data_IF_538470509420
#
_entry.id   IF_538470509420
#
_cell.length_a   1.000
_cell.length_b   1.000
_cell.length_c   1.000
_cell.angle_alpha   90.00
_cell.angle_beta   90.00
_cell.angle_gamma   90.00
#
_symmetry.space_group_name_H-M   'P 1'
#
loop_
_entity.id
_entity.type
_entity.pdbx_description
1 polymer ?
#
# COMPACT_ATOMS: atom_id res chain seq x y z
N UNK A 1 11.44 12.76 -30.76
CA UNK A 1 10.37 13.65 -30.33
C UNK A 1 11.80 14.59 -30.29
N UNK A 2 11.75 15.62 -31.12
CA UNK A 2 12.69 16.35 -31.29
C UNK A 2 12.31 17.80 -30.57
N UNK A 3 13.13 18.69 -30.02
CA UNK A 3 12.53 19.97 -28.96
C UNK A 3 13.71 20.73 -29.33
N UNK A 4 13.88 22.12 -30.17
CA UNK A 4 14.62 23.27 -30.67
C UNK A 4 14.42 23.92 -29.29
N UNK A 5 16.12 24.43 -28.83
CA UNK A 5 16.65 25.73 -27.79
C UNK A 5 18.12 25.90 -28.52
N UNK A 6 18.07 26.80 -29.52
CA UNK A 6 19.36 27.43 -29.72
C UNK A 6 20.07 26.94 -30.45
N UNK A 7 19.94 26.31 -31.53
CA UNK A 7 20.71 25.28 -32.83
C UNK A 7 21.35 24.50 -32.47
N UNK A 8 20.90 23.37 -31.16
CA UNK A 8 21.75 22.49 -30.95
C UNK A 8 20.53 21.60 -30.77
N UNK A 9 21.17 20.44 -31.89
CA UNK A 9 19.61 19.20 -32.14
C UNK A 9 19.88 17.97 -30.97
N UNK A 10 19.20 18.43 -29.71
CA UNK A 10 19.51 16.97 -29.02
C UNK A 10 18.55 15.67 -29.89
N UNK A 11 19.15 14.88 -30.37
CA UNK A 11 18.18 13.79 -30.89
C UNK A 11 17.61 12.74 -29.33
N UNK A 12 16.68 13.09 -29.01
CA UNK A 12 15.98 12.05 -27.80
C UNK A 12 15.84 11.02 -28.88
N UNK A 13 16.36 10.12 -28.62
CA UNK A 13 16.05 8.86 -29.05
C UNK A 13 15.03 7.92 -28.23
N UNK A 14 13.91 7.23 -28.83
CA UNK A 14 12.34 6.64 -28.16
C UNK A 14 13.59 5.40 -27.35
N UNK A 15 13.10 5.59 -26.03
CA UNK A 15 13.44 4.85 -24.82
C UNK A 15 13.56 3.81 -25.66
N UNK A 16 14.42 2.73 -26.15
CA UNK A 16 14.21 1.08 -26.78
C UNK A 16 13.03 0.36 -25.62
N UNK A 17 11.96 0.15 -25.84
CA UNK A 17 11.49 -0.69 -24.74
C UNK A 17 12.07 -2.13 -24.41
N UNK A 18 13.05 -2.62 -25.13
CA UNK A 18 13.46 -4.01 -24.66
C UNK A 18 14.69 -3.64 -23.96
N UNK A 19 15.03 -2.38 -23.47
CA UNK A 19 16.51 -2.37 -23.16
C UNK A 19 16.71 -1.98 -21.64
N UNK A 20 14.93 -2.05 -21.22
CA UNK A 20 14.95 -2.04 -19.44
C UNK A 20 15.53 -3.14 -18.36
N UNK A 21 16.82 -3.34 -18.84
CA UNK A 21 17.82 -3.68 -17.40
C UNK A 21 17.45 -2.41 -16.26
N UNK A 22 16.39 -2.48 -15.66
CA UNK A 22 15.78 -1.51 -14.50
C UNK A 22 17.30 -1.13 -14.23
N UNK A 23 17.24 -0.29 -13.36
CA UNK A 23 18.48 0.76 -12.63
C UNK A 23 18.77 -0.57 -11.62
N UNK A 24 17.87 -1.15 -10.51
CA UNK A 24 17.43 -2.36 -9.93
C UNK A 24 18.42 -3.54 -10.70
N UNK A 25 18.04 -3.85 -11.99
CA UNK A 25 18.59 -5.33 -12.38
C UNK A 25 20.13 -5.03 -12.79
N UNK A 26 20.36 -3.59 -12.60
CA UNK A 26 21.94 -3.61 -13.00
C UNK A 26 22.29 -3.54 -12.20
N UNK A 27 22.20 -2.74 -10.90
CA UNK A 27 22.71 -2.90 -9.14
C UNK A 27 22.58 -4.70 -9.01
N UNK A 28 21.78 -5.44 -8.88
CA UNK A 28 21.86 -6.73 -8.64
C UNK A 28 22.42 -7.81 -9.54
N UNK A 29 22.50 -7.29 -10.76
CA UNK A 29 23.91 -7.87 -11.49
C UNK A 29 25.31 -7.99 -11.00
N UNK A 30 25.30 -6.76 -10.82
CA UNK A 30 26.85 -6.13 -10.44
C UNK A 30 27.06 -6.42 -9.03
N UNK A 31 25.93 -6.62 -7.98
CA UNK A 31 25.88 -6.71 -6.45
C UNK A 31 26.50 -8.73 -6.34
N UNK A 32 27.87 -8.89 -5.63
CA UNK A 32 28.00 -10.30 -5.14
C UNK A 32 27.30 -10.25 -4.62
N UNK A 33 26.39 -11.59 -4.83
CA UNK A 33 25.71 -12.84 -4.02
C UNK A 33 26.83 -13.50 -3.24
N UNK A 34 26.52 -13.52 -2.05
CA UNK A 34 27.18 -14.21 -0.36
C UNK A 34 26.69 -16.20 -1.01
N UNK A 35 27.35 -17.00 -0.99
CA UNK A 35 27.15 -18.29 -1.31
C UNK A 35 25.99 -18.94 0.02
N UNK A 36 24.89 -19.95 -0.01
CA UNK A 36 23.95 -20.35 0.34
C UNK A 36 24.61 -20.37 1.82
N UNK A 37 23.60 -21.10 2.53
CA UNK A 37 23.95 -21.13 3.98
C UNK A 37 24.09 -22.80 3.83
N UNK A 38 25.03 -23.17 4.17
CA UNK A 38 25.45 -24.53 4.61
C UNK A 38 26.07 -25.06 5.62
N UNK A 39 25.70 -26.56 6.31
CA UNK A 39 26.37 -26.70 7.38
C UNK A 39 28.18 -25.96 7.38
N UNK A 40 28.98 -26.43 6.83
CA UNK A 40 30.16 -24.97 6.37
C UNK A 40 30.12 -24.31 7.08
N UNK A 41 29.37 -22.99 6.51
CA UNK A 41 29.27 -21.81 6.79
C UNK A 41 28.49 -21.12 7.69
N UNK A 42 27.75 -21.68 8.26
CA UNK A 42 26.19 -21.46 8.72
C UNK A 42 26.59 -20.47 10.03
N UNK A 43 27.63 -21.25 10.93
CA UNK A 43 28.22 -20.14 12.28
C UNK A 43 28.35 -18.97 11.88
N UNK A 44 29.39 -18.79 10.34
CA UNK A 44 29.90 -17.73 10.61
C UNK A 44 29.18 -16.50 9.47
N UNK A 45 28.33 -17.09 9.17
CA UNK A 45 27.24 -16.18 8.27
C UNK A 45 25.85 -15.75 10.02
N UNK A 46 25.70 -16.25 10.19
CA UNK A 46 24.55 -16.48 11.45
C UNK A 46 24.85 -14.43 12.92
N UNK A 47 24.35 -13.62 12.69
CA UNK A 47 24.18 -12.75 13.46
C UNK A 47 24.03 -12.98 15.08
N UNK A 48 25.36 -13.60 15.74
CA UNK A 48 24.77 -13.94 16.91
C UNK A 48 24.84 -12.93 17.93
N UNK A 49 25.00 -11.80 18.19
CA UNK A 49 24.42 -10.71 18.55
C UNK A 49 22.80 -10.23 18.65
N UNK A 50 22.20 -10.32 17.42
CA UNK A 50 21.07 -10.20 17.17
C UNK A 50 20.28 -11.52 17.46
N UNK A 51 20.45 -12.67 17.44
CA UNK A 51 19.98 -14.01 17.87
C UNK A 51 19.80 -13.73 19.36
N UNK A 52 20.83 -13.71 19.50
CA UNK A 52 21.00 -13.29 21.20
C UNK A 52 19.92 -12.43 21.98
N UNK A 53 19.80 -11.10 21.24
CA UNK A 53 18.70 -10.22 21.89
C UNK A 53 17.39 -10.64 21.36
N UNK A 54 17.08 -10.86 20.00
CA UNK A 54 15.58 -11.60 19.79
C UNK A 54 15.45 -12.69 20.78
N UNK A 55 16.35 -13.94 20.95
CA UNK A 55 16.10 -14.70 21.86
C UNK A 55 15.90 -14.58 23.47
N UNK A 56 16.63 -14.03 24.03
CA UNK A 56 16.91 -13.63 25.39
C UNK A 56 15.67 -12.71 25.87
N UNK A 57 15.73 -11.45 24.68
CA UNK A 57 14.36 -10.52 25.14
C UNK A 57 13.29 -11.10 25.97
N UNK A 58 12.58 -12.29 25.15
CA UNK A 58 11.18 -12.78 25.44
C UNK A 58 11.05 -13.91 26.03
N UNK A 59 12.48 -14.61 26.12
CA UNK A 59 12.74 -15.66 27.64
C UNK A 59 12.76 -14.88 28.83
N UNK A 60 13.76 -14.12 29.14
CA UNK A 60 13.81 -12.93 30.11
C UNK A 60 12.38 -12.54 30.47
N UNK A 61 11.62 -12.18 29.59
CA UNK A 61 10.29 -11.46 29.65
C UNK A 61 9.04 -12.93 30.46
N UNK A 62 9.49 -13.89 29.62
CA UNK A 62 8.33 -14.77 29.81
C UNK A 62 8.78 -15.75 31.53
N UNK A 63 10.07 -15.31 32.32
CA UNK A 63 10.47 -15.79 32.91
C UNK A 63 9.98 -15.01 33.85
N UNK A 64 10.34 -13.48 33.63
CA UNK A 64 9.69 -12.61 34.49
C UNK A 64 8.31 -12.64 35.14
N UNK A 65 7.36 -12.84 33.77
CA UNK A 65 5.80 -12.87 34.05
C UNK A 65 5.50 -13.93 34.93
N UNK A 66 6.25 -14.93 35.12
CA UNK A 66 6.09 -16.31 36.21
C UNK A 66 6.50 -16.26 37.28
N UNK A 67 7.55 -15.45 37.91
CA UNK A 67 8.63 -15.67 38.70
C UNK A 67 8.51 -14.03 39.41
N UNK A 68 7.73 -12.78 38.82
CA UNK A 68 7.89 -11.84 39.85
C UNK A 68 6.59 -11.76 39.53
N UNK A 69 6.09 -11.15 41.42
CA UNK A 69 4.64 -10.31 41.27
C UNK A 69 4.32 -9.35 40.40
N UNK A 70 3.07 -8.99 39.98
CA UNK A 70 2.55 -7.66 39.60
C UNK A 70 2.16 -6.52 40.18
N UNK A 71 3.13 -5.21 39.98
CA UNK A 71 3.18 -4.16 40.99
C UNK A 71 2.44 -3.17 39.65
N UNK A 72 1.26 -2.16 40.44
CA UNK A 72 0.46 -1.62 39.32
C UNK A 72 1.57 -0.25 38.89
N UNK A 73 1.84 -0.09 39.67
CA UNK A 73 3.25 1.34 38.97
C UNK A 73 4.52 0.89 38.43
N UNK A 74 4.53 -0.09 38.86
CA UNK A 74 5.80 -0.75 37.53
C UNK A 74 5.25 -1.16 36.06
N UNK A 75 4.16 -1.93 36.21
CA UNK A 75 2.98 -1.49 34.69
C UNK A 75 2.87 -0.40 34.13
N UNK A 76 2.33 0.56 35.01
CA UNK A 76 2.24 1.47 34.63
C UNK A 76 3.50 2.34 33.38
N UNK A 77 4.83 2.39 34.36
CA UNK A 77 6.06 2.57 33.88
C UNK A 77 6.28 1.69 32.66
N UNK A 78 6.00 0.58 32.93
CA UNK A 78 6.44 -0.29 31.99
C UNK A 78 5.61 0.03 30.61
N UNK A 79 4.17 0.59 30.71
CA UNK A 79 3.57 0.99 29.37
C UNK A 79 4.11 2.24 28.65
N UNK A 80 4.52 3.54 29.53
CA UNK A 80 5.03 4.78 29.56
C UNK A 80 6.04 4.51 28.96
N UNK A 81 6.87 3.79 28.92
CA UNK A 81 8.39 3.80 28.95
C UNK A 81 8.25 3.09 27.36
N UNK A 82 7.54 1.73 27.03
CA UNK A 82 6.60 1.30 25.66
C UNK A 82 6.45 2.59 24.90
N UNK A 83 5.72 3.77 25.13
CA UNK A 83 5.38 4.52 24.59
C UNK A 83 6.33 5.82 24.03
N UNK A 84 7.40 6.09 25.23
CA UNK A 84 8.46 6.98 24.88
C UNK A 84 9.35 6.10 23.59
N UNK A 85 9.37 4.83 24.20
CA UNK A 85 10.53 4.16 23.12
C UNK A 85 9.72 3.88 21.49
N UNK A 86 8.18 3.81 21.27
CA UNK A 86 7.58 3.74 19.95
C UNK A 86 7.85 5.20 19.63
N UNK A 87 7.50 6.09 20.27
CA UNK A 87 7.45 7.45 20.20
C UNK A 87 8.97 8.08 19.37
N UNK A 88 9.88 7.35 20.15
CA UNK A 88 11.80 7.48 19.09
C UNK A 88 11.68 7.03 18.03
N UNK A 89 10.93 5.55 17.80
CA UNK A 89 11.37 4.99 16.58
C UNK A 89 10.30 5.83 15.37
N UNK A 90 8.72 6.07 15.97
CA UNK A 90 8.12 6.04 15.01
C UNK A 90 8.24 7.86 14.78
N UNK A 91 8.44 9.03 15.50
CA UNK A 91 8.13 10.42 15.24
C UNK A 91 9.55 10.74 15.11
N UNK A 92 10.49 10.02 15.74
CA UNK A 92 11.86 10.37 15.78
C UNK A 92 12.75 9.37 14.42
N UNK A 93 13.10 8.19 14.27
CA UNK A 93 13.91 7.14 13.77
C UNK A 93 13.08 7.62 12.07
N UNK A 94 11.66 7.30 12.28
CA UNK A 94 11.18 6.96 11.02
C UNK A 94 10.52 8.15 10.02
N UNK A 95 9.74 9.35 10.92
CA UNK A 95 9.55 10.16 10.10
C UNK A 95 10.13 11.33 10.09
N UNK A 96 11.05 11.65 11.28
CA UNK A 96 11.76 13.09 11.41
C UNK A 96 13.39 12.64 10.36
N UNK A 97 13.77 11.70 10.71
CA UNK A 97 15.39 10.95 10.26
C UNK A 97 15.32 10.44 8.83
N UNK A 98 14.31 9.42 8.84
CA UNK A 98 14.66 8.76 7.70
C UNK A 98 13.90 9.72 6.60
N UNK A 99 12.41 10.23 6.87
CA UNK A 99 11.69 10.76 5.62
C UNK A 99 11.84 12.34 5.90
N UNK A 100 12.17 12.89 6.19
CA UNK A 100 12.09 14.40 7.08
C UNK A 100 10.83 14.91 6.67
N UNK A 101 10.09 14.14 7.48
CA UNK A 101 9.39 15.10 7.18
C UNK A 101 8.20 16.20 7.85
N UNK A 102 9.29 16.63 8.91
CA UNK A 102 9.56 18.05 9.48
C UNK A 102 10.31 18.05 9.96
N UNK A 103 10.79 19.34 10.25
CA UNK A 103 11.68 19.90 11.31
C UNK A 103 11.27 20.17 12.95
N UNK A 104 12.13 19.70 13.79
CA UNK A 104 12.63 19.27 15.28
C UNK A 104 13.64 20.20 16.08
N UNK A 105 12.92 20.92 17.06
CA UNK A 105 14.45 21.76 17.79
C UNK A 105 15.41 20.59 18.49
N UNK A 106 16.61 20.84 18.74
CA UNK A 106 17.77 20.32 19.49
C UNK A 106 16.84 19.19 20.13
N UNK A 107 15.79 19.92 21.42
CA UNK A 107 15.64 19.51 22.23
C UNK A 107 14.61 18.42 22.18
N UNK A 108 14.10 18.55 21.28
CA UNK A 108 13.03 17.61 20.50
C UNK A 108 13.73 16.26 19.97
N UNK A 109 14.97 16.63 19.37
CA UNK A 109 15.78 15.29 18.78
C UNK A 109 16.73 14.56 20.01
N UNK A 110 16.89 15.54 20.68
CA UNK A 110 17.59 14.78 21.70
C UNK A 110 16.83 13.49 22.60
N UNK A 111 15.19 14.28 22.91
CA UNK A 111 14.79 13.34 23.94
C UNK A 111 14.36 12.15 22.50
N UNK A 112 13.86 12.31 20.89
CA UNK A 112 13.96 10.91 20.35
C UNK A 112 15.00 10.59 20.11
N UNK A 113 16.52 10.77 20.44
CA UNK A 113 17.57 10.17 20.73
C UNK A 113 17.72 9.43 21.16
N UNK A 114 17.59 9.75 22.58
CA UNK A 114 17.13 8.84 23.44
C UNK A 114 16.43 7.50 23.65
N UNK A 115 15.37 8.32 23.04
CA UNK A 115 14.39 6.99 23.60
C UNK A 115 14.50 5.92 22.36
N UNK A 116 14.79 6.33 21.19
CA UNK A 116 14.96 5.83 20.38
C UNK A 116 15.99 4.69 20.46
N UNK A 117 17.59 5.32 21.30
CA UNK A 117 18.72 4.17 21.54
C UNK A 117 17.69 2.92 22.79
N UNK A 118 16.89 3.73 23.82
CA UNK A 118 16.69 2.98 24.63
C UNK A 118 15.36 1.73 23.77
N UNK A 119 15.33 1.41 22.28
CA UNK A 119 14.22 0.44 21.47
C UNK A 119 15.47 -0.20 21.36
N UNK A 120 16.67 -0.47 21.56
CA UNK A 120 17.96 -1.51 20.93
C UNK A 120 17.38 -1.79 19.49
N UNK A 121 17.33 -1.07 18.84
CA UNK A 121 17.16 -1.44 17.48
C UNK A 121 18.15 -0.94 16.28
N UNK A 122 19.39 -0.77 16.94
CA UNK A 122 20.38 -0.01 16.03
C UNK A 122 20.51 1.76 16.52
N UNK A 123 21.80 2.37 16.07
CA UNK A 123 21.36 3.50 15.91
C UNK A 123 20.57 4.35 14.95
N UNK A 124 20.22 5.53 14.86
CA UNK A 124 19.60 6.41 13.98
C UNK A 124 20.28 6.34 13.00
N UNK A 125 21.09 6.83 12.42
CA UNK A 125 22.62 6.24 11.45
C UNK A 125 22.10 5.22 10.72
N UNK A 126 22.01 4.08 11.73
CA UNK A 126 22.01 2.34 10.95
C UNK A 126 20.40 2.61 10.87
N UNK A 127 19.69 3.04 11.38
CA UNK A 127 18.32 2.30 10.85
C UNK A 127 17.79 3.25 9.95
N UNK A 128 17.89 4.98 9.57
CA UNK A 128 17.35 5.43 8.68
C UNK A 128 18.22 4.70 7.51
N UNK A 129 19.26 4.70 7.54
CA UNK A 129 19.64 3.93 6.27
C UNK A 129 18.98 2.89 6.08
N UNK A 130 18.94 1.97 6.44
CA UNK A 130 17.99 0.63 5.99
C UNK A 130 16.77 1.00 5.29
N UNK A 131 15.83 1.81 6.20
CA UNK A 131 14.81 2.58 6.20
C UNK A 131 14.56 3.03 5.02
N UNK A 132 15.47 3.63 4.50
CA UNK A 132 15.52 5.22 3.28
C UNK A 132 15.90 3.54 1.60
N UNK A 133 16.40 2.79 1.96
CA UNK A 133 16.45 1.55 1.14
C UNK A 133 15.38 1.13 1.09
N UNK A 134 14.85 0.41 2.10
CA UNK A 134 13.56 -0.14 1.92
C UNK A 134 12.76 0.48 1.06
N UNK A 135 12.51 1.69 1.51
CA UNK A 135 11.24 2.54 0.27
C UNK A 135 11.85 2.69 -0.84
N UNK A 136 13.42 2.68 -1.09
CA UNK A 136 13.71 2.87 -2.48
C UNK A 136 13.72 1.22 -3.48
N UNK A 137 13.50 0.56 -2.47
CA UNK A 137 14.42 -1.04 -3.21
C UNK A 137 13.15 -2.04 -2.68
N UNK A 138 11.74 -1.39 -1.74
CA UNK A 138 10.78 -2.56 -1.82
C UNK A 138 10.19 -3.31 -2.74
N UNK A 139 9.85 -4.80 -2.26
CA UNK A 139 9.88 -5.80 -2.80
C UNK A 139 10.82 -6.15 -4.04
N UNK A 140 12.15 -6.05 -3.84
CA UNK A 140 13.12 -6.69 -4.42
C UNK A 140 14.73 -7.21 -3.59
N UNK A 141 15.54 -8.02 -4.34
CA UNK A 141 16.80 -8.03 -3.44
C UNK A 141 17.47 -7.20 -2.43
N UNK A 142 17.31 -5.94 -3.39
CA UNK A 142 17.75 -4.72 -2.79
C UNK A 142 17.42 -4.56 -1.73
N UNK A 143 15.88 -4.97 -1.10
CA UNK A 143 15.50 -4.72 0.39
C UNK A 143 16.31 -5.02 0.93
N UNK A 144 16.53 -4.66 2.46
CA UNK A 144 17.02 -5.50 3.62
C UNK A 144 15.81 -6.02 4.10
N UNK A 145 14.87 -6.13 4.51
CA UNK A 145 13.69 -6.66 4.92
C UNK A 145 12.42 -7.47 3.71
N UNK A 146 12.88 -7.64 2.93
CA UNK A 146 11.94 -7.50 1.38
C UNK A 146 10.95 -8.92 1.99
N UNK A 147 10.09 -8.15 2.08
CA UNK A 147 8.27 -9.02 2.27
C UNK A 147 8.30 -10.22 1.43
N UNK A 148 8.73 -10.47 -0.22
CA UNK A 148 8.46 -11.17 -0.87
C UNK A 148 9.33 -12.38 -0.89
N UNK A 149 10.50 -12.40 0.39
CA UNK A 149 10.91 -13.81 0.86
C UNK A 149 10.19 -14.43 1.91
N UNK A 150 9.34 -13.85 2.60
CA UNK A 150 7.94 -14.14 3.34
C UNK A 150 7.66 -13.54 4.83
N UNK A 151 6.93 -13.63 4.95
CA UNK A 151 6.12 -13.22 6.50
C UNK A 151 7.13 -13.34 7.54
N UNK A 152 8.00 -14.52 8.04
CA UNK A 152 9.12 -14.75 8.85
C UNK A 152 10.34 -14.33 8.60
N UNK A 153 10.21 -14.18 7.43
CA UNK A 153 11.77 -13.48 6.85
C UNK A 153 11.67 -11.76 7.27
N UNK A 154 11.07 -11.14 6.54
CA UNK A 154 10.29 -10.03 6.61
C UNK A 154 10.23 -9.64 8.59
N UNK A 155 9.36 -10.04 9.48
CA UNK A 155 9.09 -10.43 10.69
C UNK A 155 10.71 -9.78 11.57
N UNK A 156 11.38 -11.53 11.04
CA UNK A 156 12.67 -12.04 12.10
C UNK A 156 13.86 -12.38 11.08
N UNK A 157 13.71 -12.83 10.11
CA UNK A 157 14.77 -13.86 9.46
C UNK A 157 15.76 -12.98 8.81
N UNK A 158 15.10 -11.65 7.97
CA UNK A 158 16.52 -10.75 7.24
C UNK A 158 17.42 -10.35 8.36
N UNK A 159 17.52 -10.02 9.49
CA UNK A 159 18.24 -9.82 10.96
C UNK A 159 19.07 -11.17 11.72
N UNK A 160 18.62 -12.52 11.21
CA UNK A 160 19.60 -13.53 11.90
C UNK A 160 20.83 -13.66 10.91
N UNK A 161 20.76 -13.64 9.70
CA UNK A 161 22.00 -14.10 9.39
C UNK A 161 22.36 -12.99 8.19
N UNK A 162 23.46 -12.58 8.12
CA UNK A 162 24.21 -11.68 7.27
C UNK A 162 23.28 -11.53 5.82
N UNK A 163 23.23 -10.63 4.92
CA UNK A 163 22.09 -10.63 3.70
C UNK A 163 23.07 -11.21 2.70
N UNK A 164 22.16 -11.66 2.27
CA UNK A 164 23.20 -12.64 0.54
C UNK A 164 23.40 -11.97 0.31
N UNK A 165 22.29 -10.49 -0.60
CA UNK A 165 22.75 -9.64 -1.20
C UNK A 165 22.83 -8.42 -0.63
N UNK A 166 24.10 -7.54 -0.86
CA UNK A 166 24.06 -6.17 0.10
C UNK A 166 22.76 -5.16 -0.08
N UNK A 167 22.20 -4.52 0.57
CA UNK A 167 21.29 -3.75 0.69
C UNK A 167 21.73 -2.73 -0.16
N UNK A 168 20.55 -2.29 -1.02
CA UNK A 168 20.87 -1.11 -1.89
C UNK A 168 21.56 0.74 -1.02
N UNK A 169 21.96 1.16 -1.87
CA UNK A 169 22.10 2.32 -1.32
C UNK A 169 21.60 3.06 -1.21
N UNK A 170 21.62 3.95 -0.12
CA UNK A 170 20.34 5.02 0.23
C UNK A 170 21.52 6.72 0.70
N UNK A 171 20.59 6.97 0.40
CA UNK A 171 21.96 8.81 0.70
C UNK A 171 21.80 8.69 2.13
N UNK A 172 22.51 9.24 2.68
CA UNK A 172 22.78 8.82 4.31
C UNK A 172 23.08 10.67 4.47
N UNK A 173 24.18 11.85 3.83
CA UNK A 173 25.01 12.72 3.92
C UNK A 173 24.24 13.77 4.94
N UNK A 174 22.76 13.70 4.87
CA UNK A 174 22.23 14.79 6.06
C UNK A 174 22.38 14.26 7.48
N UNK A 175 22.30 12.47 7.64
CA UNK A 175 22.52 12.45 8.95
C UNK A 175 23.81 12.48 9.32
N UNK A 176 24.93 12.49 8.41
CA UNK A 176 26.53 12.53 8.69
C UNK A 176 27.02 13.68 9.23
N UNK A 177 25.92 14.95 8.59
CA UNK A 177 25.95 16.37 9.36
C UNK A 177 25.50 16.59 10.38
N UNK A 178 24.06 15.82 10.72
CA UNK A 178 23.59 16.00 12.25
C UNK A 178 24.45 16.34 13.61
N UNK A 179 24.79 17.06 14.48
CA UNK A 179 25.62 16.62 15.37
C UNK A 179 24.90 15.37 16.69
N UNK A 180 23.71 15.92 16.46
CA UNK A 180 22.79 14.48 17.35
C UNK A 180 22.24 13.06 16.82
N UNK A 181 23.12 13.34 15.45
CA UNK A 181 22.32 11.91 15.02
C UNK A 181 24.24 11.05 15.00
N UNK A 182 25.14 12.12 15.25
CA UNK A 182 26.77 11.20 15.19
C UNK A 182 26.98 11.08 16.53
N UNK A 183 26.43 11.86 17.56
CA UNK A 183 26.70 11.64 18.79
C UNK A 183 26.20 10.64 19.10
N UNK A 184 25.02 10.43 18.72
CA UNK A 184 24.24 8.92 19.27
C UNK A 184 24.51 8.05 18.81
N UNK A 185 25.16 7.71 17.35
CA UNK A 185 25.82 6.83 16.77
C UNK A 185 27.24 6.44 17.25
N UNK A 186 27.91 7.34 18.09
CA UNK A 186 29.39 7.20 18.34
C UNK A 186 28.81 6.83 20.22
N UNK A 187 27.73 6.97 20.43
CA UNK A 187 27.35 6.24 21.73
C UNK A 187 26.30 5.72 21.93
N UNK A 188 25.98 4.80 21.10
CA UNK A 188 24.76 3.97 20.92
C UNK A 188 24.68 3.03 21.88
N UNK A 189 25.45 2.17 21.87
CA UNK A 189 25.59 0.92 22.86
C UNK A 189 25.65 1.39 24.15
N UNK A 190 26.30 2.57 24.99
CA UNK A 190 26.07 2.69 26.02
C UNK A 190 24.62 3.18 26.75
N UNK A 191 24.26 4.16 25.46
CA UNK A 191 22.60 5.20 25.42
C UNK A 191 22.05 3.56 25.67
N UNK A 192 21.49 3.09 24.56
CA UNK A 192 21.07 1.78 24.78
C UNK A 192 20.48 0.80 25.43
N UNK A 193 22.17 0.51 26.51
CA UNK A 193 21.91 -0.25 27.68
C UNK A 193 21.10 0.54 29.05
N UNK A 194 21.87 2.01 28.64
CA UNK A 194 21.29 3.17 29.90
C UNK A 194 19.26 3.77 30.09
N UNK A 195 19.24 3.56 28.71
CA UNK A 195 17.84 4.07 28.20
C UNK A 195 16.66 2.86 28.13
N UNK A 196 17.88 1.67 27.82
CA UNK A 196 17.00 0.55 27.10
C UNK A 196 16.32 -0.73 28.35
N UNK A 197 17.36 -0.45 29.60
CA UNK A 197 17.48 -1.70 30.59
C UNK A 197 17.73 -0.66 32.20
N UNK A 198 18.99 -0.34 31.87
CA UNK A 198 19.12 0.49 33.24
C UNK A 198 18.19 1.68 33.90
N UNK A 199 17.66 2.74 33.10
CA UNK A 199 16.58 3.43 34.00
C UNK A 199 15.36 2.61 34.21
N UNK A 200 15.26 1.82 33.25
CA UNK A 200 13.41 1.37 33.56
C UNK A 200 13.52 0.17 34.69
N UNK A 201 14.68 -0.32 34.80
CA UNK A 201 14.94 -1.25 36.08
C UNK A 201 15.49 -0.23 37.07
N UNK A 202 16.24 0.63 37.18
CA UNK A 202 16.19 1.40 38.70
C UNK A 202 15.53 2.17 38.90
N UNK A 203 14.60 3.08 38.31
CA UNK A 203 13.17 3.96 38.51
C UNK A 203 12.60 2.74 39.77
N UNK A 204 11.91 2.13 39.73
CA UNK A 204 11.08 0.96 39.88
C UNK A 204 11.88 0.55 41.46
N UNK A 205 13.30 0.66 41.15
CA UNK A 205 13.81 -0.16 42.47
C UNK A 205 14.06 1.04 43.41
N UNK A 206 14.27 2.32 43.16
CA UNK A 206 14.84 3.18 43.80
C UNK A 206 13.43 4.09 44.20
N UNK A 207 12.22 4.13 43.40
CA UNK A 207 10.97 4.69 44.07
C UNK A 207 9.96 3.84 44.44
N UNK A 208 10.33 2.81 44.50
CA UNK A 208 8.69 1.80 45.20
C UNK A 208 9.34 0.09 45.18
N UNK A 209 10.78 -0.05 45.45
CA UNK A 209 11.19 -1.19 45.96
C UNK A 209 11.04 -2.44 44.77
N UNK A 210 10.73 -2.08 43.93
CA UNK A 210 10.43 -3.04 42.85
C UNK A 210 11.65 -3.29 41.90
N UNK A 211 12.53 -3.54 41.96
CA UNK A 211 13.77 -3.87 41.57
C UNK A 211 13.57 -5.28 40.15
N UNK A 212 13.31 -5.83 40.61
CA UNK A 212 12.57 -7.23 39.86
C UNK A 212 11.77 -7.26 38.52
N UNK A 213 10.82 -6.22 39.46
CA UNK A 213 9.32 -5.81 38.28
C UNK A 213 10.41 -4.84 37.51
N UNK A 214 11.04 -4.17 37.82
CA UNK A 214 11.31 -3.22 36.57
C UNK A 214 12.24 -3.84 35.62
N UNK A 215 13.42 -4.31 36.00
CA UNK A 215 14.10 -5.49 35.32
C UNK A 215 13.29 -6.13 34.20
N UNK A 216 12.30 -7.11 34.72
CA UNK A 216 11.74 -8.16 33.38
C UNK A 216 10.27 -7.11 32.92
N UNK A 217 9.57 -6.73 33.78
CA UNK A 217 8.34 -5.60 33.21
C UNK A 217 9.12 -4.85 32.02
N UNK A 218 9.91 -3.49 32.90
CA UNK A 218 10.01 -2.11 32.55
C UNK A 218 11.49 -2.53 31.24
N UNK A 219 12.23 -3.20 31.95
CA UNK A 219 13.21 -3.62 31.54
C UNK A 219 12.85 -4.94 29.76
N UNK A 220 12.88 -5.59 30.22
CA UNK A 220 12.84 -6.95 28.56
C UNK A 220 11.20 -6.59 28.73
N UNK A 221 9.74 -7.14 29.12
CA UNK A 221 8.85 -7.52 28.69
C UNK A 221 8.66 -6.43 27.48
N UNK A 222 8.63 -4.72 28.06
CA UNK A 222 8.16 -3.81 26.99
C UNK A 222 9.44 -3.58 25.91
N UNK A 223 10.69 -3.99 26.05
CA UNK A 223 11.38 -4.08 24.69
C UNK A 223 11.53 -5.56 24.01
N UNK A 224 10.59 -6.56 24.22
CA UNK A 224 9.94 -7.49 24.03
C UNK A 224 8.99 -7.16 22.64
N UNK A 225 7.66 -6.23 23.54
CA UNK A 225 6.73 -5.76 23.01
C UNK A 225 6.98 -4.74 21.97
N UNK A 226 8.21 -3.57 21.97
CA UNK A 226 8.47 -2.28 21.18
C UNK A 226 9.42 -3.54 20.14
N UNK A 227 10.38 -4.22 20.00
CA UNK A 227 10.51 -5.01 19.29
C UNK A 227 9.47 -5.99 18.06
N UNK A 228 8.47 -6.44 18.73
CA UNK A 228 7.54 -7.22 17.86
C UNK A 228 7.08 -6.06 17.13
N UNK A 229 6.64 -5.11 17.87
CA UNK A 229 5.61 -4.14 17.29
C UNK A 229 6.40 -3.47 16.14
N UNK A 230 7.56 -3.15 16.35
CA UNK A 230 8.68 -2.80 14.79
C UNK A 230 8.20 -3.49 13.68
N UNK A 231 8.99 -4.60 13.86
CA UNK A 231 8.82 -5.52 13.39
C UNK A 231 7.56 -6.70 12.81
N UNK A 232 6.58 -6.08 12.82
CA UNK A 232 5.20 -6.38 12.72
C UNK A 232 5.34 -4.98 11.67
N UNK A 233 5.41 -3.71 11.52
CA UNK A 233 5.38 -2.86 10.05
C UNK A 233 5.91 -3.72 9.01
N UNK A 234 7.42 -4.27 9.47
CA UNK A 234 8.00 -4.91 8.22
C UNK A 234 7.62 -6.14 7.61
N UNK A 235 6.52 -7.08 8.85
CA UNK A 235 6.29 -7.89 8.21
C UNK A 235 4.03 -7.79 8.10
N UNK A 236 3.42 -8.11 9.10
CA UNK A 236 2.52 -7.78 8.55
C UNK A 236 1.62 -6.99 8.44
N UNK A 237 2.14 -5.71 7.88
CA UNK A 237 1.58 -4.34 7.01
C UNK A 237 2.37 -4.74 5.69
N UNK A 238 3.01 -5.45 4.86
CA UNK A 238 3.17 -5.72 3.89
C UNK A 238 2.28 -7.16 3.55
N UNK A 239 1.49 -7.62 4.57
CA UNK A 239 0.53 -8.93 4.24
C UNK A 239 -1.02 -8.84 4.94
N UNK A 240 -1.08 -8.06 5.41
CA UNK A 240 -2.81 -7.76 6.25
C UNK A 240 -3.27 -6.51 5.38
N UNK A 241 -4.35 -6.59 5.30
CA UNK A 241 -5.24 -4.98 5.12
C UNK A 241 -5.58 -4.97 3.12
N UNK A 242 -5.86 -3.86 3.36
CA UNK A 242 -6.29 -3.11 1.89
C UNK A 242 -4.97 -2.12 1.12
N UNK A 243 -4.64 -2.32 -0.21
CA UNK A 243 -4.26 -1.32 -0.97
C UNK A 243 -4.84 -0.37 -1.41
N UNK A 244 -5.07 0.72 -0.26
CA UNK A 244 -6.16 1.99 -0.45
C UNK A 244 -5.67 3.11 -1.32
N UNK A 245 -3.99 3.03 -1.57
CA UNK A 245 -3.77 4.41 -2.69
C UNK A 245 -3.08 3.56 -4.00
N UNK A 246 -2.05 2.01 -4.11
CA UNK A 246 -1.60 1.52 -5.11
C UNK A 246 -1.73 0.26 -4.38
N UNK A 247 -1.63 -0.32 -5.43
CA UNK A 247 -1.50 -2.05 -5.41
C UNK A 247 -0.17 -2.77 -6.82
N UNK A 248 0.67 -1.88 -6.33
CA UNK A 248 2.06 -2.31 -7.18
C UNK A 248 2.69 -3.20 -6.38
N UNK A 249 3.23 -2.69 -5.14
CA UNK A 249 3.74 -2.79 -4.23
C UNK A 249 3.23 -3.98 -3.11
N UNK A 250 3.73 -4.32 -2.10
CA UNK A 250 3.29 -5.40 -0.84
C UNK A 250 2.66 -4.49 0.49
N UNK A 251 2.96 -3.05 0.55
CA UNK A 251 2.32 -2.48 1.49
C UNK A 251 1.23 -1.95 1.66
N UNK A 252 0.36 -2.26 2.87
CA UNK A 252 -0.84 -2.47 3.13
C UNK A 252 -1.30 -1.51 4.10
N UNK A 253 -3.10 -1.09 4.14
CA UNK A 253 -3.31 -0.20 5.18
C UNK A 253 -4.30 -1.33 6.24
N UNK A 254 -4.09 -1.44 7.31
CA UNK A 254 -4.71 -2.35 8.22
C UNK A 254 -5.15 -1.99 9.60
N UNK A 255 -5.97 -1.85 10.19
CA UNK A 255 -5.88 -0.77 11.19
C UNK A 255 -5.58 -1.63 12.50
N UNK A 256 -6.18 -2.60 12.82
CA UNK A 256 -4.88 -3.33 13.79
C UNK A 256 -3.60 -3.68 13.64
N UNK A 257 -2.92 -3.62 13.10
CA UNK A 257 -1.55 -3.20 12.54
C UNK A 257 -1.38 -1.86 13.24
N UNK A 258 -2.04 -0.71 12.80
CA UNK A 258 -1.83 0.65 13.39
C UNK A 258 -2.35 0.59 14.70
N UNK A 259 -3.14 -0.20 15.61
CA UNK A 259 -3.01 -0.26 17.14
C UNK A 259 -1.39 -0.73 17.85
N UNK A 260 -1.42 -2.12 16.87
CA UNK A 260 0.22 -2.82 17.67
C UNK A 260 1.83 -1.91 17.64
N UNK A 261 1.05 -1.15 15.99
CA UNK A 261 2.28 -0.05 15.50
C UNK A 261 2.21 1.09 16.28
N UNK A 262 1.53 1.48 16.75
CA UNK A 262 1.35 2.89 17.05
C UNK A 262 1.07 4.31 15.79
N UNK A 263 0.58 3.60 14.52
CA UNK A 263 -0.16 4.21 13.90
C UNK A 263 0.63 3.62 12.38
N UNK A 264 1.79 3.18 12.18
CA UNK A 264 2.82 2.57 11.51
C UNK A 264 1.63 1.73 10.80
N UNK A 265 0.83 0.94 10.42
CA UNK A 265 0.12 0.05 10.17
C UNK A 265 -0.84 0.44 9.11
N UNK A 266 -0.85 1.50 8.71
CA UNK A 266 -1.27 2.65 7.73
C UNK A 266 -0.34 2.70 6.24
N UNK A 267 0.05 1.59 6.26
CA UNK A 267 1.04 1.06 5.33
C UNK A 267 1.65 1.64 4.16
N UNK A 268 -0.20 1.46 3.46
CA UNK A 268 0.26 1.49 1.61
C UNK A 268 0.07 3.32 2.00
N UNK A 269 -0.18 3.82 2.66
CA UNK A 269 -0.26 5.10 2.56
C UNK A 269 1.09 5.46 2.57
N UNK A 270 2.12 5.21 3.78
CA UNK A 270 2.94 5.69 4.26
C UNK A 270 4.05 5.10 3.07
N UNK A 271 3.72 4.36 2.17
CA UNK A 271 4.89 3.77 1.33
C UNK A 271 5.01 5.01 -0.07
N UNK A 272 3.44 5.50 -0.36
CA UNK A 272 3.24 6.17 -1.37
C UNK A 272 3.41 7.98 -1.24
N UNK A 273 3.17 8.20 0.23
CA UNK A 273 3.59 9.35 0.11
C UNK A 273 4.58 9.15 1.73
N UNK A 274 5.84 9.04 1.43
CA UNK A 274 6.41 8.83 2.23
C UNK A 274 6.86 9.75 3.35
N UNK A 275 7.06 11.03 2.50
CA UNK A 275 7.52 12.82 3.18
C UNK A 275 6.58 13.30 4.07
N UNK A 276 5.14 12.41 4.08
CA UNK A 276 3.91 12.98 4.62
C UNK A 276 4.31 13.06 6.55
N UNK A 277 4.04 13.70 7.52
CA UNK A 277 4.86 13.58 8.32
C UNK A 277 3.08 12.61 9.55
N UNK A 278 2.38 12.14 8.56
CA UNK A 278 1.16 11.41 9.43
C UNK A 278 1.65 9.98 8.32
N UNK A 279 1.38 8.70 8.77
CA UNK A 279 0.93 7.42 8.35
C UNK A 279 -0.67 7.35 7.96
N UNK A 280 -1.12 8.18 8.84
CA UNK A 280 -2.90 7.82 8.40
C UNK A 280 -3.25 9.10 7.95
N UNK A 281 -3.77 9.46 6.82
CA UNK A 281 -4.14 10.08 6.04
C UNK A 281 -5.78 11.30 6.86
N UNK A 282 -5.89 10.41 7.32
CA UNK A 282 -7.43 11.33 7.88
C UNK A 282 -7.23 11.68 9.48
N UNK A 283 -7.71 12.39 9.83
CA UNK A 283 -7.51 13.20 11.14
C UNK A 283 -7.67 12.12 12.67
N UNK A 284 -8.62 11.11 11.97
CA UNK A 284 -9.56 10.31 13.35
C UNK A 284 -9.21 9.09 13.26
N UNK A 285 -8.28 8.61 11.87
CA UNK A 285 -7.35 7.47 11.93
C UNK A 285 -6.65 7.28 12.76
N UNK A 286 -6.29 5.90 13.79
CA UNK A 286 -5.33 5.87 14.83
C UNK A 286 -4.01 5.82 14.09
N UNK A 287 -3.39 7.15 14.56
CA UNK A 287 -1.99 7.46 14.30
C UNK A 287 -1.44 7.99 15.61
N UNK A 288 -1.31 7.29 16.90
CA UNK A 288 -0.74 8.64 17.96
C UNK A 288 0.40 9.37 17.79
N UNK A 289 1.31 8.40 16.93
CA UNK A 289 2.24 9.46 16.40
C UNK A 289 2.49 10.75 15.80
N UNK A 290 1.49 10.93 14.91
CA UNK A 290 0.84 12.19 14.53
C UNK A 290 0.31 12.81 15.00
N UNK A 291 -0.68 12.86 16.29
CA UNK A 291 -1.20 13.39 16.88
C UNK A 291 -0.05 14.18 18.31
N UNK A 292 1.21 13.23 18.62
CA UNK A 292 1.70 13.86 19.13
C UNK A 292 2.75 14.72 18.59
N UNK A 293 3.15 14.65 17.14
CA UNK A 293 4.50 15.59 16.31
C UNK A 293 3.30 17.07 16.17
N UNK A 294 2.07 16.88 16.21
CA UNK A 294 1.14 17.99 15.79
C UNK A 294 1.17 18.66 17.19
N UNK A 295 1.14 18.20 18.35
CA UNK A 295 1.19 18.83 19.86
C UNK A 295 2.33 19.61 19.69
N UNK A 296 3.93 18.95 19.01
CA UNK A 296 4.49 19.35 19.73
C UNK A 296 4.81 20.63 18.85
N UNK A 297 4.31 20.41 17.18
CA UNK A 297 4.27 21.50 16.65
C UNK A 297 3.31 22.74 17.34
N UNK A 298 2.27 22.75 17.57
CA UNK A 298 1.28 23.87 18.73
C UNK A 298 2.67 24.10 19.66
N UNK A 299 3.67 23.55 20.37
CA UNK A 299 4.51 23.71 21.24
C UNK A 299 5.70 24.62 20.89
N UNK A 300 5.85 24.58 19.49
CA UNK A 300 7.07 25.13 18.87
C UNK A 300 8.45 24.37 18.82
N UNK A 301 8.11 23.43 19.49
CA UNK A 301 8.98 21.98 19.09
C UNK A 301 9.43 21.60 17.98
N UNK A 302 7.85 21.06 17.14
CA UNK A 302 8.07 20.59 15.58
C UNK A 302 7.73 22.02 15.01
N UNK A 303 8.11 22.00 13.65
CA UNK A 303 8.02 22.83 12.67
C UNK A 303 8.03 22.62 11.14
N UNK A 304 7.56 22.93 10.30
CA UNK A 304 7.27 22.09 8.74
C UNK A 304 6.72 20.82 8.32
N UNK A 305 5.57 21.08 9.16
CA UNK A 305 4.88 19.88 9.06
C UNK A 305 4.56 19.25 7.74
N UNK A 306 4.77 18.35 7.18
CA UNK A 306 4.64 17.83 5.17
C UNK A 306 3.55 17.00 5.61
N UNK A 307 2.24 17.63 4.73
CA UNK A 307 1.26 16.98 4.13
C UNK A 307 1.16 17.02 2.64
N UNK A 308 0.68 15.59 2.09
CA UNK A 308 0.35 15.53 0.65
C UNK A 308 -0.84 16.48 0.26
N UNK A 309 -1.01 16.77 -0.15
CA UNK A 309 -2.53 17.42 -1.05
C UNK A 309 -3.50 16.27 -0.99
N UNK A 310 -4.61 17.07 -0.50
CA UNK A 310 -5.83 16.16 -0.08
C UNK A 310 -6.31 15.35 -1.48
N UNK A 311 -6.53 16.45 -2.59
CA UNK A 311 -7.01 16.25 -3.63
C UNK A 311 -6.22 15.12 -4.62
N UNK A 312 -4.86 15.02 -4.54
CA UNK A 312 -3.88 13.77 -5.10
C UNK A 312 -4.34 12.89 -4.23
N UNK A 313 -4.06 12.53 -2.94
CA UNK A 313 -4.88 11.20 -1.81
C UNK A 313 -6.30 10.76 -2.51
N UNK A 314 -6.92 11.72 -2.52
CA UNK A 314 -7.98 11.10 -3.57
C UNK A 314 -7.90 10.71 -5.07
N UNK A 315 -7.40 11.01 -5.59
CA UNK A 315 -6.86 10.52 -6.99
C UNK A 315 -6.79 9.16 -7.19
N UNK A 316 -5.96 8.95 -6.04
CA UNK A 316 -5.35 7.59 -5.39
C UNK A 316 -5.93 6.57 -5.28
N UNK A 317 -7.31 6.97 -4.22
CA UNK A 317 -8.34 6.30 -3.75
C UNK A 317 -9.35 6.01 -4.44
N UNK A 318 -9.57 7.18 -5.88
CA UNK A 318 -10.56 6.81 -6.69
C UNK A 318 -10.13 5.68 -7.59
N UNK A 319 -8.81 6.08 -8.19
CA UNK A 319 -8.26 5.02 -9.22
C UNK A 319 -8.18 3.48 -8.48
N UNK A 320 -8.04 2.77 -7.28
CA UNK A 320 -8.01 1.82 -6.25
C UNK A 320 -9.62 1.37 -6.52
N UNK A 321 -9.95 2.20 -6.30
CA UNK A 321 -11.53 2.08 -6.30
C UNK A 321 -12.25 1.66 -7.89
N UNK A 322 -11.95 2.45 -8.54
CA UNK A 322 -12.07 2.30 -10.14
C UNK A 322 -11.52 0.97 -10.80
N UNK A 323 -10.05 0.23 -10.23
CA UNK A 323 -9.81 -0.86 -10.59
C UNK A 323 -10.20 -2.48 -9.47
N UNK A 324 -11.18 -1.83 -8.10
CA UNK A 324 -12.24 -2.86 -7.98
C UNK A 324 -13.30 -3.02 -8.94
N UNK A 325 -13.75 -1.67 -8.89
CA UNK A 325 -15.24 -2.14 -9.75
C UNK A 325 -15.30 -2.45 -11.03
N UNK A 326 -13.73 -2.14 -11.69
CA UNK A 326 -13.58 -2.60 -12.98
C UNK A 326 -13.61 -4.33 -12.89
N UNK A 327 -12.67 -4.71 -11.80
CA UNK A 327 -12.51 -6.51 -11.50
C UNK A 327 -14.33 -6.99 -11.57
N UNK A 328 -15.01 -6.61 -10.70
CA UNK A 328 -16.48 -7.10 -10.11
C UNK A 328 -16.96 -6.99 -11.50
N UNK A 329 -17.16 -5.66 -12.23
CA UNK A 329 -18.01 -6.07 -13.67
C UNK A 329 -17.18 -7.19 -14.62
N UNK A 330 -15.72 -7.41 -14.33
CA UNK A 330 -15.24 -7.84 -15.45
C UNK A 330 -15.32 -9.84 -15.15
N UNK A 331 -15.90 -9.83 -13.71
CA UNK A 331 -16.17 -10.94 -12.89
C UNK A 331 -17.77 -11.19 -13.65
N UNK A 332 -18.53 -9.92 -13.55
CA UNK A 332 -19.77 -10.35 -14.17
C UNK A 332 -20.35 -10.80 -15.60
N UNK A 333 -19.04 -10.42 -16.54
CA UNK A 333 -19.16 -10.52 -17.83
C UNK A 333 -18.89 -11.62 -18.09
N UNK A 334 -19.79 -12.58 -19.09
CA UNK A 334 -19.81 -13.40 -20.32
C UNK A 334 -19.43 -12.69 -21.41
N UNK A 335 -18.50 -13.61 -22.12
CA UNK A 335 -17.98 -12.36 -23.27
C UNK A 335 -18.89 -13.20 -24.64
N UNK A 336 -19.76 -12.61 -24.70
CA UNK A 336 -21.26 -12.23 -25.94
C UNK A 336 -20.20 -10.82 -26.17
N UNK A 337 -19.21 -10.49 -26.44
CA UNK A 337 -18.70 -9.00 -27.44
C UNK A 337 -19.66 -8.91 -28.60
N UNK A 338 -20.64 -8.02 -28.42
CA UNK A 338 -21.55 -7.63 -29.53
C UNK A 338 -20.40 -7.69 -30.97
N UNK A 339 -19.06 -7.98 -30.72
CA UNK A 339 -18.38 -8.30 -32.04
C UNK A 339 -18.70 -10.39 -32.96
N UNK A 340 -19.02 -10.87 -31.81
CA UNK A 340 -19.77 -11.94 -32.22
C UNK A 340 -21.20 -12.40 -32.78
N UNK A 341 -21.58 -11.26 -32.72
CA UNK A 341 -23.30 -11.24 -33.11
C UNK A 341 -22.93 -11.23 -35.03
N UNK A 342 -24.17 -12.31 -35.50
CA UNK A 342 -24.05 -12.37 -36.86
C UNK A 342 -24.76 -11.22 -37.34
N UNK A 343 -24.16 -10.37 -38.96
CA UNK A 343 -24.37 -9.75 -39.54
C UNK A 343 -25.94 -9.70 -40.03
N UNK A 344 -27.03 -9.35 -39.73
CA UNK A 344 -27.81 -9.79 -41.00
C UNK A 344 -28.57 -8.05 -41.88
N UNK A 345 -28.26 -8.54 -42.78
CA UNK A 345 -29.08 -7.57 -43.75
C UNK A 345 -30.81 -7.12 -43.65
N UNK A 346 -30.80 -6.22 -43.92
CA UNK A 346 -31.97 -5.31 -43.60
C UNK A 346 -33.58 -6.47 -44.33
N UNK A 347 -33.20 -6.77 -45.78
CA UNK A 347 -34.16 -8.51 -46.29
C UNK A 347 -33.91 -9.14 -45.25
N UNK A 348 -33.23 -9.61 -45.23
CA UNK A 348 -33.12 -10.94 -44.24
C UNK A 348 -33.73 -10.60 -42.60
N UNK A 349 -33.77 -9.40 -42.59
CA UNK A 349 -34.18 -8.98 -40.92
C UNK A 349 -35.78 -8.70 -41.40
N UNK A 350 -36.24 -8.03 -42.15
CA UNK A 350 -38.04 -7.91 -42.31
C UNK A 350 -38.20 -9.34 -43.10
N UNK A 351 -37.63 -10.74 -43.59
CA UNK A 351 -38.25 -11.67 -43.67
C UNK A 351 -38.43 -12.79 -42.85
N UNK A 352 -37.30 -12.51 -41.35
CA UNK A 352 -37.28 -13.44 -40.07
C UNK A 352 -38.11 -12.84 -39.35
N UNK A 353 -38.46 -11.11 -39.04
CA UNK A 353 -39.82 -10.52 -38.34
C UNK A 353 -41.07 -10.75 -38.73
N UNK A 354 -41.36 -11.93 -39.86
CA UNK A 354 -42.33 -12.48 -39.72
C UNK A 354 -42.91 -13.85 -39.51
N UNK A 355 -42.17 -14.59 -38.42
CA UNK A 355 -41.98 -15.47 -37.60
C UNK A 355 -41.37 -15.39 -36.36
N UNK A 356 -40.43 -14.40 -35.92
CA UNK A 356 -39.88 -13.99 -35.04
C UNK A 356 -40.46 -12.71 -34.81
N UNK A 357 -40.62 -12.60 -33.22
CA UNK A 357 -40.78 -10.87 -32.61
C UNK A 357 -39.41 -10.47 -32.51
N UNK A 358 -39.17 -9.35 -33.38
CA UNK A 358 -37.51 -9.22 -33.70
C UNK A 358 -37.58 -7.38 -33.62
N UNK A 359 -37.23 -7.14 -33.11
CA UNK A 359 -36.95 -5.67 -32.70
C UNK A 359 -35.37 -4.70 -33.13
N UNK A 360 -35.99 -4.19 -34.16
CA UNK A 360 -34.39 -3.07 -33.90
C UNK A 360 -33.98 -1.84 -32.98
N UNK A 361 -32.92 -1.70 -32.42
CA UNK A 361 -32.82 -0.78 -31.58
C UNK A 361 -31.26 -0.46 -31.53
N UNK A 362 -31.07 0.86 -31.81
CA UNK A 362 -29.31 1.15 -32.38
C UNK A 362 -28.76 0.28 -32.40
N UNK A 363 -28.94 -0.38 -33.95
CA UNK A 363 -28.62 -1.06 -34.94
C UNK A 363 -28.08 -2.62 -34.53
N UNK A 364 -28.68 -3.29 -33.32
CA UNK A 364 -28.79 -4.48 -33.15
C UNK A 364 -30.43 -5.04 -32.99
N UNK A 365 -30.45 -6.12 -33.60
CA UNK A 365 -31.64 -6.86 -33.77
C UNK A 365 -31.79 -7.73 -32.20
N UNK A 366 -32.73 -8.25 -31.87
CA UNK A 366 -33.53 -8.50 -30.53
C UNK A 366 -34.76 -9.10 -30.65
N UNK A 367 -34.23 -10.16 -30.52
CA UNK A 367 -35.66 -10.97 -30.13
C UNK A 367 -36.61 -11.21 -28.70
N UNK A 368 -37.83 -10.24 -29.12
CA UNK A 368 -38.47 -10.06 -28.02
C UNK A 368 -39.37 -11.12 -27.16
N UNK A 369 -39.56 -11.98 -28.59
CA UNK A 369 -40.87 -13.04 -28.28
C UNK A 369 -40.81 -13.56 -26.63
N UNK A 370 -40.28 -14.25 -25.88
CA UNK A 370 -40.02 -14.38 -24.61
C UNK A 370 -40.35 -13.45 -24.10
N UNK A 371 -40.32 -12.40 -23.65
CA UNK A 371 -40.28 -10.91 -22.96
C UNK A 371 -41.64 -10.40 -23.49
N UNK A 372 -42.11 -10.70 -24.63
CA UNK A 372 -43.96 -9.75 -24.78
C UNK A 372 -44.69 -9.54 -23.78
N UNK A 373 -45.50 -10.50 -22.87
CA UNK A 373 -45.85 -10.66 -21.99
C UNK A 373 -45.73 -9.71 -20.56
N UNK A 374 -43.80 -10.09 -20.41
CA UNK A 374 -43.68 -9.75 -19.37
C UNK A 374 -43.22 -8.50 -19.27
N UNK A 375 -43.24 -7.10 -20.73
CA UNK A 375 -43.14 -6.08 -20.91
C UNK A 375 -43.82 -5.36 -19.82
N UNK A 376 -43.53 -4.25 -19.12
CA UNK A 376 -44.53 -3.15 -18.40
C UNK A 376 -45.46 -2.59 -18.71
N UNK A 377 -45.16 -2.04 -19.89
CA UNK A 377 -45.73 -1.60 -20.72
C UNK A 377 -46.86 -1.79 -21.60
N UNK A 378 -47.08 -3.47 -21.52
CA UNK A 378 -47.78 -3.88 -22.19
C UNK A 378 -47.30 -4.78 -23.66
N UNK A 379 -47.90 -5.90 -23.80
CA UNK A 379 -47.47 -6.62 -25.02
C UNK A 379 -47.39 -5.99 -26.34
N UNK A 380 -49.23 -4.97 -26.35
CA UNK A 380 -49.79 -4.07 -27.57
C UNK A 380 -48.10 -3.09 -28.22
N UNK A 381 -47.09 -2.80 -27.07
CA UNK A 381 -46.61 -1.56 -27.37
C UNK A 381 -44.91 -2.52 -28.31
N UNK A 382 -44.61 -3.31 -27.92
CA UNK A 382 -43.71 -4.19 -28.80
C UNK A 382 -43.81 -4.58 -29.82
N UNK A 383 -45.64 -5.18 -29.99
CA UNK A 383 -46.14 -6.21 -31.12
C UNK A 383 -45.68 -5.05 -32.11
N UNK A 384 -46.26 -3.76 -32.06
CA UNK A 384 -46.49 -2.37 -32.81
C UNK A 384 -44.81 -2.14 -33.46
N UNK A 385 -43.73 -2.51 -32.76
CA UNK A 385 -42.51 -2.57 -33.08
C UNK A 385 -42.12 -3.70 -33.36
N UNK A 386 -42.72 -4.93 -33.98
CA UNK A 386 -41.94 -5.72 -34.67
C UNK A 386 -41.53 -5.83 -36.17
N UNK A 387 -40.30 -5.86 -36.32
CA UNK A 387 -39.80 -5.66 -37.79
C UNK A 387 -39.40 -4.08 -37.86
N UNK A 388 -39.40 -3.52 -37.14
CA UNK A 388 -39.46 -1.98 -36.82
C UNK A 388 -38.70 -1.78 -36.22
N UNK A 389 -38.17 -0.55 -37.02
CA UNK A 389 -36.40 0.22 -35.72
C UNK A 389 -37.57 1.00 -34.74
N UNK A 390 -37.14 0.59 -33.41
CA UNK A 390 -37.88 1.01 -32.09
C UNK A 390 -36.86 1.93 -30.94
N UNK A 391 -35.74 2.64 -31.94
CA UNK A 391 -34.66 2.82 -31.17
C UNK A 391 -35.48 4.69 -30.67
N UNK A 392 -35.81 5.26 -31.71
CA UNK A 392 -36.20 6.36 -31.03
C UNK A 392 -37.44 6.08 -29.90
N UNK A 393 -38.42 5.63 -30.15
CA UNK A 393 -39.17 4.70 -28.41
C UNK A 393 -39.06 4.53 -28.01
N UNK A 394 -37.26 3.85 -27.74
CA UNK A 394 -36.87 3.57 -26.46
C UNK A 394 -35.91 4.43 -25.99
N UNK A 395 -35.22 5.16 -26.65
CA UNK A 395 -34.36 6.10 -25.56
C UNK A 395 -34.83 7.82 -25.77
N UNK A 396 -36.09 7.76 -25.18
CA UNK A 396 -36.87 8.45 -24.71
C UNK A 396 -37.54 9.92 -25.69
N UNK A 397 -37.57 9.44 -26.97
CA UNK A 397 -39.05 9.61 -27.86
C UNK A 397 -40.37 9.55 -27.08
N UNK A 398 -40.11 8.81 -26.74
CA UNK A 398 -41.69 8.38 -26.31
C UNK A 398 -41.27 8.09 -24.49
N UNK A 399 -40.72 6.84 -24.14
CA UNK A 399 -39.83 6.46 -22.89
C UNK A 399 -38.28 6.31 -22.85
N UNK A 400 -38.33 7.33 -21.77
CA UNK A 400 -36.40 7.09 -21.51
C UNK A 400 -36.72 5.81 -20.96
N UNK A 401 -35.99 4.89 -21.14
CA UNK A 401 -36.17 3.60 -20.65
C UNK A 401 -35.27 3.36 -19.57
N UNK A 402 -34.83 2.82 -18.10
CA UNK A 402 -34.01 3.19 -17.14
C UNK A 402 -32.67 1.88 -17.58
N UNK A 403 -31.57 1.93 -16.83
CA UNK A 403 -30.24 1.03 -16.71
C UNK A 403 -30.68 -0.31 -16.81
N UNK A 404 -31.96 -0.56 -15.77
CA UNK A 404 -32.34 -2.22 -16.13
C UNK A 404 -32.90 -2.55 -17.53
N UNK A 405 -33.75 -1.44 -18.20
CA UNK A 405 -34.39 -2.41 -19.36
C UNK A 405 -33.20 -2.19 -20.60
N UNK A 406 -32.26 -1.42 -20.48
CA UNK A 406 -31.17 -1.22 -21.47
C UNK A 406 -30.49 -2.60 -20.76
N UNK A 407 -30.01 -3.10 -19.70
CA UNK A 407 -29.49 -4.34 -19.24
C UNK A 407 -30.10 -5.46 -19.93
N UNK A 408 -31.33 -5.59 -19.83
CA UNK A 408 -32.59 -6.53 -20.29
C UNK A 408 -32.47 -6.65 -21.66
N UNK A 409 -31.94 -5.24 -22.14
CA UNK A 409 -32.40 -5.64 -23.80
C UNK A 409 -31.13 -6.28 -24.51
N UNK A 410 -29.85 -5.89 -23.94
CA UNK A 410 -28.61 -6.38 -24.26
C UNK A 410 -28.75 -7.59 -24.17
N UNK A 411 -29.38 -8.38 -22.89
CA UNK A 411 -29.45 -10.33 -22.91
C UNK A 411 -30.14 -10.86 -24.37
N UNK A 412 -31.46 -9.91 -25.26
CA UNK A 412 -31.91 -10.78 -26.23
C UNK A 412 -31.53 -10.10 -27.75
N UNK A 413 -30.00 -9.77 -27.51
CA UNK A 413 -29.38 -9.62 -28.88
C UNK A 413 -28.98 -11.07 -29.72
N UNK A 414 -29.77 -10.89 -30.73
CA UNK A 414 -29.39 -11.94 -31.64
C UNK A 414 -29.21 -11.80 -32.71
N UNK A 415 -28.88 -10.56 -33.67
CA UNK A 415 -27.98 -10.15 -34.44
C UNK A 415 -27.42 -8.51 -34.78
N UNK A 416 -26.57 -8.16 -35.23
CA UNK A 416 -26.32 -6.87 -35.83
C UNK A 416 -26.74 -6.34 -37.43
N UNK A 417 -27.29 -5.08 -37.75
CA UNK A 417 -27.97 -4.77 -38.79
C UNK A 417 -26.91 -4.55 -39.91
N UNK A 418 -26.57 -4.37 -40.96
CA UNK A 418 -25.63 -4.25 -41.95
C UNK A 418 -25.94 -2.85 -42.00
N UNK A 419 -24.45 -2.20 -42.01
CA UNK A 419 -24.62 -0.68 -41.95
C UNK A 419 -25.07 -0.03 -40.77
N UNK A 420 -25.50 -0.87 -39.65
CA UNK A 420 -25.75 -0.15 -38.57
C UNK A 420 -24.44 -0.50 -37.72
N UNK A 421 -23.31 -0.88 -37.53
CA UNK A 421 -22.46 -1.15 -36.76
C UNK A 421 -20.95 0.38 -36.98
N UNK A 422 -21.39 1.17 -38.35
CA UNK A 422 -20.57 2.16 -39.01
C UNK A 422 -20.74 3.11 -37.32
N UNK A 423 -21.50 3.60 -37.11
CA UNK A 423 -21.53 4.18 -35.96
C UNK A 423 -22.24 3.43 -34.35
N UNK A 424 -21.39 3.06 -33.65
CA UNK A 424 -21.92 2.64 -32.31
C UNK A 424 -22.54 3.88 -31.33
N UNK A 425 -23.40 4.13 -31.46
CA UNK A 425 -24.49 5.15 -30.59
C UNK A 425 -23.62 4.59 -29.18
N UNK A 426 -22.82 5.69 -28.39
CA UNK A 426 -23.03 5.14 -27.18
C UNK A 426 -23.96 4.91 -26.30
N UNK A 427 -25.22 5.31 -26.39
CA UNK A 427 -26.49 4.92 -26.38
C UNK A 427 -26.78 3.07 -26.68
N UNK A 428 -26.48 2.40 -27.26
CA UNK A 428 -26.60 1.24 -27.97
C UNK A 428 -25.50 0.74 -26.55
N UNK A 429 -24.66 1.01 -26.12
CA UNK A 429 -24.08 0.30 -25.27
C UNK A 429 -25.11 0.41 -23.79
N UNK A 430 -24.66 -0.91 -23.41
CA UNK A 430 -25.64 -1.03 -21.97
C UNK A 430 -25.13 0.28 -21.08
N UNK A 431 -25.92 0.79 -20.23
CA UNK A 431 -25.24 1.47 -19.33
C UNK A 431 -24.13 1.37 -18.24
N UNK A 432 -24.03 -0.47 -17.58
CA UNK A 432 -23.32 -0.77 -17.31
C UNK A 432 -22.16 -1.50 -17.84
N UNK A 433 -21.86 -1.20 -19.17
CA UNK A 433 -20.47 -1.22 -19.94
C UNK A 433 -19.95 0.31 -20.51
N UNK A 434 -21.13 1.14 -19.89
CA UNK A 434 -20.33 2.19 -20.61
C UNK A 434 -19.01 2.76 -19.88
N UNK A 435 -19.67 2.29 -18.64
CA UNK A 435 -17.84 2.36 -17.72
C UNK A 435 -16.88 1.83 -17.85
N UNK A 436 -15.92 1.33 -19.16
CA UNK A 436 -15.13 0.84 -19.52
C UNK A 436 -13.98 1.56 -18.87
N UNK A 437 -12.93 0.90 -17.94
CA UNK A 437 -11.36 1.41 -17.68
C UNK A 437 -10.57 1.07 -18.76
N UNK A 438 -10.50 1.78 -19.77
CA UNK A 438 -9.94 1.39 -20.72
C UNK A 438 -8.09 0.82 -20.39
N UNK A 439 -7.72 -0.07 -20.43
CA UNK A 439 -6.26 -0.46 -20.19
C UNK A 439 -5.68 0.25 -21.37
N UNK A 440 -4.22 0.92 -21.31
CA UNK A 440 -3.59 1.51 -21.83
C UNK A 440 -3.32 0.44 -23.37
N UNK A 441 -3.07 -0.51 -23.47
CA UNK A 441 -3.13 -1.63 -24.08
C UNK A 441 -3.79 -1.72 -25.45
N UNK A 442 -5.15 -1.70 -24.58
CA UNK A 442 -6.34 -1.99 -25.61
C UNK A 442 -6.69 -0.73 -26.78
N UNK A 443 -6.48 0.24 -26.42
CA UNK A 443 -6.31 2.06 -26.98
C UNK A 443 -5.25 1.57 -28.30
N UNK A 444 -4.36 0.66 -28.62
CA UNK A 444 -3.56 0.27 -29.64
C UNK A 444 -5.06 -0.65 -30.68
N UNK A 445 -5.61 -1.43 -30.42
CA UNK A 445 -6.04 -2.33 -31.39
C UNK A 445 -7.08 -2.16 -32.09
N UNK A 446 -7.52 -0.50 -31.66
CA UNK A 446 -8.77 0.10 -32.29
C UNK A 446 -8.22 1.59 -33.35
N UNK A 447 -7.22 1.49 -34.01
CA UNK A 447 -6.53 2.19 -34.90
C UNK A 447 -5.37 1.17 -35.83
N UNK A 448 -5.13 -0.46 -36.14
CA UNK A 448 -5.07 -0.63 -37.08
C UNK A 448 -6.46 -1.46 -37.10
#
# INVERSE_FOLDING_TARGET
MTISFGGCWIAIKPSDRRSHHTFIQRQLASTPVRPPLSPANWASEVIWFNVFVVITTPLVSLYGLYTTPFVTRTAALCVLYYLFNMIGITAGYHRLWSHRAYNACTLLQLFYALAGAGAVQGSILWWARHHRAHHRYTDTDLDPYGAHHGLWWSHLGWMLTKPRIRPGPADTSDLKQSCVVVWQHKLFFPLALAFGLVIPTVVPGLFWDDWWGGFYFAGFLRLTLVHHSVFSVNSLAHWLGSTTFDDKLSPRDHFFTAIVTLGEGYHNFHHQFPMDYRNAAKWYQWDPTKWFIAGCARLGLASHLRVFPEMELKKCELTMKLKGLKREQDALTSPMESAKLPIIDWETYQQESRERALVLVAGFIHEVGPFLDDHPGGRKLLEAHIGRDGTTAFFGGVYDHSNAAHNLLATMRVGALHGGLEQISERAIPPWQRLQVLSVGEQRLRHD
#
